data_IF_475813482494
#
_entry.id   IF_475813482494
#
_cell.length_a   1.000
_cell.length_b   1.000
_cell.length_c   1.000
_cell.angle_alpha   90.00
_cell.angle_beta   90.00
_cell.angle_gamma   90.00
#
_symmetry.space_group_name_H-M   'P 1'
#
loop_
_entity.id
_entity.type
_entity.pdbx_description
1 polymer ?
#
# COMPACT_ATOMS: atom_id res chain seq x y z
N UNK A 1 -16.39 -9.01 -0.61
CA UNK A 1 -15.98 -7.79 0.30
C UNK A 1 -14.84 -6.97 -0.58
N UNK A 2 -14.91 -6.04 -1.13
CA UNK A 2 -13.59 -4.95 -1.36
C UNK A 2 -13.21 -4.81 -0.11
N UNK A 3 -11.79 -4.84 -0.03
CA UNK A 3 -10.19 -4.42 0.71
C UNK A 3 -10.98 -2.52 0.98
N UNK A 4 -11.89 -2.26 -0.02
CA UNK A 4 -11.90 -0.67 -0.23
C UNK A 4 -13.22 -0.54 0.77
N UNK A 5 -14.29 -1.23 0.66
CA UNK A 5 -15.45 -0.82 1.70
C UNK A 5 -15.42 -0.16 2.86
N UNK A 6 -14.41 -0.40 3.64
CA UNK A 6 -13.97 0.04 4.66
C UNK A 6 -14.10 1.74 4.74
N UNK A 7 -13.50 2.42 3.69
CA UNK A 7 -13.77 3.47 3.02
C UNK A 7 -14.82 4.24 2.79
N UNK A 8 -15.54 3.38 1.89
CA UNK A 8 -16.73 3.48 1.16
C UNK A 8 -18.01 3.67 1.66
N UNK A 9 -17.70 2.54 2.85
CA UNK A 9 -19.69 2.20 3.36
C UNK A 9 -20.27 3.28 3.94
N UNK A 10 -19.44 4.50 3.92
CA UNK A 10 -20.10 5.92 4.80
C UNK A 10 -20.39 6.39 3.83
N UNK A 11 -20.40 6.61 2.62
CA UNK A 11 -20.48 7.38 1.50
C UNK A 11 -22.05 6.73 1.17
N UNK A 12 -23.24 7.51 0.78
CA UNK A 12 -24.65 7.49 0.55
C UNK A 12 -24.41 7.65 -0.92
N UNK A 13 -23.75 8.25 -1.51
CA UNK A 13 -23.94 8.94 -3.27
C UNK A 13 -22.67 9.90 -3.77
N UNK A 14 -22.77 9.49 -5.17
CA UNK A 14 -21.37 10.55 -5.58
C UNK A 14 -22.54 11.17 -6.93
N UNK A 15 -22.43 12.56 -6.64
CA UNK A 15 -23.27 13.50 -7.30
C UNK A 15 -22.01 13.78 -8.43
N UNK A 16 -22.44 14.18 -9.41
CA UNK A 16 -21.84 15.22 -10.41
C UNK A 16 -21.91 16.07 -10.69
N UNK A 17 -21.14 17.59 -10.22
CA UNK A 17 -22.12 18.79 -10.57
C UNK A 17 -21.64 19.22 -11.42
N UNK A 18 -20.49 19.39 -12.14
CA UNK A 18 -20.15 19.51 -13.09
C UNK A 18 -19.42 19.03 -13.94
N UNK A 19 -18.40 19.17 -14.67
CA UNK A 19 -17.12 18.61 -15.24
C UNK A 19 -15.66 19.02 -14.16
N UNK A 20 -15.71 19.51 -13.19
CA UNK A 20 -14.51 19.71 -12.53
C UNK A 20 -15.23 19.47 -10.61
N UNK A 21 -16.37 19.11 -10.50
CA UNK A 21 -17.28 19.18 -9.36
C UNK A 21 -17.64 18.30 -9.01
N UNK A 22 -18.10 17.40 -7.87
CA UNK A 22 -18.27 16.44 -7.29
C UNK A 22 -18.69 16.69 -6.33
N UNK A 23 -19.92 16.11 -5.65
CA UNK A 23 -20.21 16.13 -4.35
C UNK A 23 -19.90 14.62 -3.67
N UNK A 24 -19.80 14.17 -2.70
CA UNK A 24 -19.62 13.20 -1.99
C UNK A 24 -21.02 13.12 -0.84
N UNK A 25 -21.91 12.49 -0.85
CA UNK A 25 -22.95 12.87 0.58
C UNK A 25 -22.67 11.49 1.16
N UNK A 26 -22.77 12.13 2.71
CA UNK A 26 -22.10 11.45 3.44
C UNK A 26 -23.54 11.12 4.05
N UNK A 27 -23.76 9.27 4.95
CA UNK A 27 -25.07 8.82 5.50
C UNK A 27 -24.98 9.39 6.69
N UNK A 28 -23.75 9.95 7.07
CA UNK A 28 -23.58 11.04 8.41
C UNK A 28 -22.51 11.70 8.72
N UNK A 29 -22.18 12.13 9.93
CA UNK A 29 -20.78 13.17 9.94
C UNK A 29 -20.01 12.18 9.22
N UNK A 30 -18.51 12.43 8.14
CA UNK A 30 -17.31 11.80 9.00
C UNK A 30 -16.33 12.76 8.89
N UNK A 31 -15.53 12.89 9.80
CA UNK A 31 -14.09 13.87 10.11
C UNK A 31 -13.05 13.53 9.93
N UNK A 32 -13.03 12.19 9.42
CA UNK A 32 -11.78 11.45 8.51
C UNK A 32 -12.04 11.35 6.95
N UNK A 33 -13.01 11.63 6.40
CA UNK A 33 -13.75 11.52 5.26
C UNK A 33 -12.20 11.85 4.19
N UNK A 34 -11.79 12.62 4.31
CA UNK A 34 -10.75 13.33 3.13
C UNK A 34 -9.35 11.95 3.51
N UNK A 35 -8.79 12.25 4.93
CA UNK A 35 -7.56 11.07 4.99
C UNK A 35 -8.19 9.56 4.76
N UNK A 36 -9.31 9.39 4.25
CA UNK A 36 -9.80 8.02 4.19
C UNK A 36 -9.47 8.28 1.85
N UNK A 37 -10.02 9.26 1.74
CA UNK A 37 -10.25 9.38 0.15
C UNK A 37 -8.68 9.12 -0.44
N UNK A 38 -7.64 9.51 0.33
CA UNK A 38 -6.47 9.32 0.00
C UNK A 38 -5.94 7.82 -0.40
N UNK A 39 -6.93 6.63 0.34
CA UNK A 39 -6.23 5.27 -0.03
C UNK A 39 -6.93 5.03 -1.48
N UNK A 40 -7.84 5.12 -1.94
CA UNK A 40 -9.29 5.42 -3.34
C UNK A 40 -8.07 5.86 -4.33
N UNK A 41 -7.54 4.83 -5.14
CA UNK A 41 -6.77 5.44 -6.54
C UNK A 41 -7.86 5.70 -7.61
N UNK A 42 -7.74 7.08 -8.40
CA UNK A 42 -8.95 7.18 -9.18
C UNK A 42 -8.16 6.81 -10.39
N UNK A 43 -9.44 5.82 -11.63
CA UNK A 43 -8.97 5.84 -12.75
C UNK A 43 -9.61 6.84 -13.81
N UNK A 44 -9.08 6.60 -15.18
CA UNK A 44 -9.80 6.92 -16.15
C UNK A 44 -10.57 6.20 -16.67
N UNK A 45 -12.30 6.69 -16.45
CA UNK A 45 -13.09 5.94 -17.05
C UNK A 45 -12.87 5.37 -18.47
N UNK A 46 -13.02 6.08 -19.55
CA UNK A 46 -12.61 6.13 -20.57
C UNK A 46 -11.30 5.08 -21.17
N UNK A 47 -10.19 5.11 -20.33
CA UNK A 47 -9.50 4.60 -20.34
C UNK A 47 -10.05 2.82 -19.98
N UNK A 48 -10.65 2.61 -18.76
CA UNK A 48 -10.84 1.88 -18.28
C UNK A 48 -12.22 0.80 -19.19
N UNK A 49 -12.96 1.89 -20.30
CA UNK A 49 -14.09 1.43 -20.84
C UNK A 49 -13.35 1.03 -22.09
N UNK A 50 -12.32 1.09 -22.42
CA UNK A 50 -11.80 1.12 -24.19
C UNK A 50 -10.89 -0.62 -23.52
N UNK A 51 -10.20 -0.39 -22.54
CA UNK A 51 -9.72 -1.49 -21.73
C UNK A 51 -10.64 -2.76 -21.52
N UNK A 52 -12.07 -3.06 -21.15
CA UNK A 52 -12.70 -3.72 -20.23
C UNK A 52 -12.77 -4.23 -19.09
N UNK A 53 -11.70 -3.05 -18.54
CA UNK A 53 -11.63 -3.09 -16.81
C UNK A 53 -12.64 -2.13 -15.89
N UNK A 54 -13.68 -1.84 -16.14
CA UNK A 54 -14.41 -1.35 -15.55
C UNK A 54 -14.71 -2.35 -14.26
N UNK A 55 -15.56 -3.53 -14.67
CA UNK A 55 -15.27 -4.41 -13.55
C UNK A 55 -14.69 -4.63 -12.34
N UNK A 56 -14.57 -4.76 -11.84
CA UNK A 56 -13.39 -5.36 -10.36
C UNK A 56 -13.52 -7.17 -10.82
N UNK A 57 -11.67 -7.67 -11.06
CA UNK A 57 -11.52 -8.80 -11.19
C UNK A 57 -11.09 -8.99 -10.17
N UNK A 58 -11.04 -10.96 -9.35
CA UNK A 58 -10.00 -11.06 -8.33
C UNK A 58 -9.12 -12.12 -8.65
N UNK A 59 -8.14 -11.43 -8.98
CA UNK A 59 -6.74 -12.26 -9.93
C UNK A 59 -6.18 -13.49 -9.11
N UNK A 60 -6.79 -13.91 -7.59
CA UNK A 60 -6.63 -15.30 -6.96
C UNK A 60 -7.49 -16.17 -8.00
N UNK A 61 -8.22 -15.91 -8.28
CA UNK A 61 -8.81 -16.59 -9.50
C UNK A 61 -8.67 -17.02 -10.90
N UNK A 62 -7.58 -16.25 -10.75
CA UNK A 62 -7.31 -16.10 -12.51
C UNK A 62 -8.10 -15.43 -13.21
N UNK A 63 -9.16 -14.56 -13.03
CA UNK A 63 -9.32 -13.96 -13.44
C UNK A 63 -9.08 -12.72 -13.73
N UNK A 64 -8.08 -12.55 -14.74
CA UNK A 64 -7.15 -10.76 -14.85
C UNK A 64 -8.37 -10.17 -15.70
N UNK A 65 -8.21 -8.47 -15.12
CA UNK A 65 -8.13 -8.05 -16.37
C UNK A 65 -7.13 -7.09 -16.70
N UNK A 66 -7.19 -6.11 -18.06
CA UNK A 66 -6.15 -5.46 -18.58
C UNK A 66 -5.87 -4.70 -17.41
N UNK A 67 -6.47 -3.60 -16.76
CA UNK A 67 -5.95 -3.26 -15.79
C UNK A 67 -4.96 -3.75 -14.63
N UNK A 68 -4.83 -5.28 -14.59
CA UNK A 68 -3.94 -5.60 -13.79
C UNK A 68 -1.94 -5.61 -14.09
N UNK A 69 -2.07 -5.49 -15.39
CA UNK A 69 -1.12 -5.59 -15.93
C UNK A 69 -0.73 -4.82 -16.74
N UNK A 70 -1.33 -3.27 -16.78
CA UNK A 70 -1.30 -1.80 -17.62
C UNK A 70 -1.89 -1.08 -16.63
N UNK A 71 -1.17 -0.35 -16.23
CA UNK A 71 -1.27 0.66 -14.71
C UNK A 71 -1.49 1.82 -16.01
N UNK A 72 -2.57 2.94 -15.24
CA UNK A 72 -3.04 4.41 -16.07
C UNK A 72 -3.04 5.14 -14.85
N UNK A 73 -2.24 6.01 -14.86
CA UNK A 73 -2.30 6.97 -14.10
C UNK A 73 -2.25 8.33 -14.33
N UNK A 74 -2.45 9.67 -13.43
CA UNK A 74 -2.16 10.69 -13.81
C UNK A 74 -0.77 11.46 -12.96
N UNK A 75 -0.21 10.19 -12.43
CA UNK A 75 0.95 10.71 -11.72
C UNK A 75 2.21 11.32 -12.18
N UNK A 76 3.63 11.52 -11.45
CA UNK A 76 4.77 11.90 -12.45
C UNK A 76 5.71 10.70 -12.80
N UNK A 77 5.29 9.64 -12.55
CA UNK A 77 6.19 8.67 -13.41
C UNK A 77 4.82 7.27 -14.10
N UNK A 78 5.52 7.11 -14.94
CA UNK A 78 4.22 6.01 -16.26
C UNK A 78 4.97 4.36 -15.53
N UNK A 79 4.60 3.56 -15.75
CA UNK A 79 5.08 2.06 -15.90
C UNK A 79 5.48 1.75 -17.27
N UNK A 80 6.85 1.87 -17.23
CA UNK A 80 7.45 1.45 -18.44
C UNK A 80 7.30 -0.13 -18.57
N UNK A 81 7.54 -0.87 -17.48
CA UNK A 81 7.94 -2.30 -17.86
C UNK A 81 7.84 -2.85 -16.06
N UNK A 82 6.95 -4.19 -16.24
CA UNK A 82 6.83 -4.68 -14.77
C UNK A 82 6.74 -6.58 -15.22
N UNK A 83 7.87 -6.95 -14.30
CA UNK A 83 8.16 -8.20 -14.40
C UNK A 83 7.79 -8.59 -12.81
N UNK A 84 6.56 -9.07 -12.49
CA UNK A 84 5.95 -9.67 -11.11
C UNK A 84 6.84 -10.69 -10.64
N UNK A 85 7.40 -9.77 -9.00
CA UNK A 85 8.57 -10.78 -8.62
C UNK A 85 9.80 -10.41 -8.66
N UNK A 86 10.23 -9.67 -10.33
CA UNK A 86 11.60 -9.21 -10.54
C UNK A 86 11.72 -8.05 -10.63
N UNK A 87 11.40 -7.75 -11.06
CA UNK A 87 10.90 -5.70 -11.53
C UNK A 87 10.09 -4.93 -11.79
N UNK A 88 10.21 -3.58 -11.45
CA UNK A 88 9.19 -3.02 -12.08
C UNK A 88 10.31 -1.25 -12.50
N UNK A 89 10.13 -1.08 -13.85
CA UNK A 89 10.58 0.10 -14.08
C UNK A 89 9.75 1.51 -14.33
N UNK A 90 9.98 2.55 -14.12
CA UNK A 90 9.07 3.49 -14.06
C UNK A 90 9.60 4.27 -14.75
N UNK A 91 9.02 5.51 -15.78
CA UNK A 91 9.78 6.78 -16.51
C UNK A 91 9.19 7.91 -15.89
N UNK A 92 9.59 8.66 -16.21
CA UNK A 92 9.11 10.56 -15.74
C UNK A 92 7.80 10.51 -16.87
N UNK A 93 6.74 10.84 -16.43
CA UNK A 93 5.44 11.14 -17.51
C UNK A 93 5.61 12.38 -17.65
N UNK A 94 6.13 13.01 -18.99
CA UNK A 94 6.31 14.28 -19.67
C UNK A 94 5.12 15.18 -19.56
N UNK A 95 3.65 14.28 -19.42
CA UNK A 95 2.62 14.90 -19.48
C UNK A 95 2.01 15.19 -17.99
N UNK A 96 2.80 15.27 -16.76
CA UNK A 96 2.13 15.30 -15.26
C UNK A 96 2.10 16.95 -15.40
N UNK A 97 1.04 16.83 -14.93
CA UNK A 97 0.15 18.55 -14.50
C UNK A 97 1.12 19.26 -13.54
N UNK A 98 1.53 18.70 -12.71
CA UNK A 98 2.06 18.70 -11.44
C UNK A 98 3.69 19.25 -11.98
N UNK A 99 4.19 19.33 -13.06
CA UNK A 99 5.70 18.80 -13.17
C UNK A 99 6.31 20.36 -13.26
N UNK A 100 5.70 21.51 -12.97
CA UNK A 100 5.98 23.16 -13.13
C UNK A 100 6.09 23.41 -11.45
N UNK A 101 5.68 22.55 -10.83
CA UNK A 101 5.36 22.64 -9.05
C UNK A 101 6.23 21.68 -8.58
N UNK A 102 6.29 21.03 -8.95
CA UNK A 102 7.45 19.83 -8.46
C UNK A 102 8.73 19.09 -8.95
N UNK A 103 10.26 19.81 -8.68
CA UNK A 103 10.89 19.88 -9.57
C UNK A 103 11.62 18.21 -9.16
N UNK A 104 12.03 17.75 -9.71
CA UNK A 104 12.82 16.27 -9.12
C UNK A 104 13.78 15.84 -10.84
N UNK A 105 15.13 15.34 -10.36
CA UNK A 105 16.21 14.74 -11.27
C UNK A 105 15.90 14.03 -11.15
N UNK A 106 14.83 12.43 -10.71
CA UNK A 106 15.05 11.83 -11.14
C UNK A 106 14.26 11.43 -12.55
N UNK A 107 14.45 10.31 -13.27
CA UNK A 107 13.72 10.34 -14.49
C UNK A 107 13.54 8.95 -14.88
N UNK A 108 14.04 7.95 -14.29
CA UNK A 108 13.53 6.36 -14.44
C UNK A 108 13.99 6.19 -12.64
N UNK A 109 13.07 5.43 -12.05
CA UNK A 109 12.86 4.12 -11.09
C UNK A 109 12.72 3.14 -11.84
N UNK A 110 14.16 2.09 -10.63
CA UNK A 110 13.89 0.60 -10.64
C UNK A 110 13.89 0.10 -9.81
N UNK A 111 12.12 -0.27 -9.30
CA UNK A 111 12.14 -1.15 -8.24
C UNK A 111 12.45 -2.79 -8.29
N UNK A 112 13.44 -3.70 -7.53
CA UNK A 112 14.08 -4.46 -7.33
C UNK A 112 13.10 -5.24 -5.84
N UNK A 113 12.33 -6.53 -6.37
CA UNK A 113 12.03 -6.92 -4.46
C UNK A 113 13.04 -7.67 -4.31
N UNK A 114 13.85 -7.33 -3.30
CA UNK A 114 14.68 -7.97 -2.35
C UNK A 114 14.30 -8.57 -0.88
N UNK A 115 13.53 -9.51 -0.91
CA UNK A 115 13.23 -10.08 0.09
C UNK A 115 13.61 -10.06 1.39
N UNK A 116 14.70 -10.59 1.37
CA UNK A 116 15.75 -10.86 2.72
C UNK A 116 16.05 -9.65 3.00
N UNK A 117 15.99 -9.08 4.37
CA UNK A 117 16.60 -7.85 5.00
C UNK A 117 18.43 -7.68 4.77
N UNK A 118 18.99 -8.17 5.60
CA UNK A 118 20.02 -8.72 5.51
C UNK A 118 20.80 -8.41 3.96
N UNK A 119 20.23 -8.99 2.89
CA UNK A 119 20.56 -8.86 1.61
C UNK A 119 20.45 -7.30 1.20
N UNK A 120 18.99 -6.51 0.99
CA UNK A 120 18.55 -5.50 1.27
C UNK A 120 19.42 -4.51 1.47
N UNK A 121 20.29 -4.51 3.39
CA UNK A 121 20.98 -3.53 4.11
C UNK A 121 22.41 -3.57 3.14
N UNK A 122 23.04 -4.83 2.66
CA UNK A 122 24.27 -4.79 1.88
C UNK A 122 23.97 -4.32 1.02
N UNK A 123 23.06 -4.32 -0.20
CA UNK A 123 22.91 -4.06 -1.18
C UNK A 123 22.82 -2.61 -0.84
N UNK A 124 22.21 -1.77 -0.52
CA UNK A 124 22.43 -0.21 0.13
C UNK A 124 23.92 0.18 0.85
N UNK A 125 24.39 -0.49 1.25
CA UNK A 125 25.79 -0.30 1.68
C UNK A 125 26.91 -0.40 0.65
N UNK A 126 26.72 -1.20 -0.42
CA UNK A 126 27.64 -1.82 -1.56
C UNK A 126 27.56 -0.38 -2.25
N UNK A 127 25.91 0.16 -2.50
CA UNK A 127 25.57 1.02 -3.65
C UNK A 127 25.53 -0.23 -4.81
N UNK A 128 24.69 -0.75 -4.65
CA UNK A 128 23.82 -1.77 -5.89
C UNK A 128 22.67 -0.63 -5.83
N UNK A 129 22.08 -0.42 -4.58
CA UNK A 129 20.69 0.03 -4.89
C UNK A 129 20.96 1.74 -3.87
N UNK A 130 20.16 2.71 -4.36
CA UNK A 130 20.27 3.87 -4.28
C UNK A 130 18.92 4.46 -2.85
N UNK A 131 18.35 3.49 -2.55
CA UNK A 131 17.05 3.67 -1.72
C UNK A 131 16.48 2.72 -1.28
N UNK A 132 16.37 2.38 0.09
CA UNK A 132 15.35 1.18 0.57
C UNK A 132 14.15 2.08 1.42
N UNK A 133 13.14 1.22 1.78
CA UNK A 133 11.76 1.71 2.59
C UNK A 133 12.17 0.63 4.02
N UNK A 134 12.23 1.32 5.14
CA UNK A 134 11.80 0.34 6.43
C UNK A 134 13.05 -0.87 6.56
N UNK A 135 14.22 -0.22 6.53
CA UNK A 135 15.07 -1.02 7.14
C UNK A 135 14.88 -1.36 8.27
N UNK A 136 15.75 -2.87 8.94
CA UNK A 136 15.75 -3.25 10.06
C UNK A 136 15.93 -2.33 11.26
N UNK A 137 15.52 -2.04 12.01
CA UNK A 137 15.40 -1.32 13.20
C UNK A 137 17.27 -1.92 13.75
N UNK A 138 17.48 -2.87 13.71
CA UNK A 138 19.11 -3.33 14.38
C UNK A 138 20.19 -2.72 13.83
N UNK A 139 19.73 -2.58 12.06
CA UNK A 139 20.63 -2.13 10.75
C UNK A 139 21.00 -0.54 10.89
N UNK A 140 19.88 0.27 11.77
CA UNK A 140 20.27 1.25 11.26
C UNK A 140 21.49 2.39 11.91
N UNK A 141 22.07 1.76 13.00
CA UNK A 141 23.51 2.39 13.14
C UNK A 141 24.34 1.70 12.26
N UNK A 142 24.17 0.88 11.73
CA UNK A 142 25.30 0.58 10.73
C UNK A 142 25.09 1.45 9.69
N UNK A 143 23.81 1.85 9.04
CA UNK A 143 23.39 2.62 7.96
C UNK A 143 23.62 3.97 8.08
N UNK A 144 23.42 4.67 9.27
CA UNK A 144 24.02 6.18 9.84
C UNK A 144 25.04 6.72 10.00
N UNK A 145 26.46 5.05 10.45
CA UNK A 145 27.38 5.46 10.34
C UNK A 145 28.34 5.82 8.81
N UNK A 146 27.20 5.04 7.99
CA UNK A 146 27.72 5.26 6.95
C UNK A 146 28.17 6.52 6.02
N UNK A 147 29.42 7.28 5.61
CA UNK A 147 29.36 8.37 5.00
C UNK A 147 28.34 9.01 4.31
N UNK A 148 28.15 7.97 2.98
CA UNK A 148 27.42 8.17 1.44
C UNK A 148 25.57 7.73 1.83
N UNK A 149 25.39 7.51 2.75
CA UNK A 149 23.91 7.01 3.22
C UNK A 149 23.02 8.49 3.93
N UNK A 150 21.94 8.74 4.10
CA UNK A 150 21.14 9.59 4.51
C UNK A 150 19.46 8.59 5.00
N UNK A 151 19.91 8.38 6.65
CA UNK A 151 18.71 7.61 7.28
C UNK A 151 17.63 8.84 7.84
N UNK A 152 16.51 8.79 6.92
CA UNK A 152 15.33 9.97 7.17
C UNK A 152 14.35 8.80 8.47
N UNK A 153 13.93 9.92 9.50
CA UNK A 153 13.42 8.96 9.76
C UNK A 153 12.05 10.06 10.41
N UNK A 154 11.11 9.00 10.19
CA UNK A 154 9.33 10.27 10.24
C UNK A 154 8.81 9.32 11.63
N UNK A 155 7.68 9.91 12.10
CA UNK A 155 6.43 9.31 12.73
C UNK A 155 5.55 8.79 12.18
N UNK A 156 4.88 8.01 12.26
CA UNK A 156 3.91 6.74 11.66
C UNK A 156 3.36 6.77 12.51
N UNK A 157 1.53 6.52 12.16
CA UNK A 157 0.40 6.46 12.95
C UNK A 157 0.26 4.53 12.60
N UNK A 158 0.62 4.22 13.80
CA UNK A 158 1.09 2.66 13.24
C UNK A 158 0.79 2.11 14.92
N UNK A 159 0.19 1.26 14.85
CA UNK A 159 -0.08 0.43 15.96
C UNK A 159 0.16 -1.03 15.85
N UNK A 160 1.29 -1.29 16.49
CA UNK A 160 1.83 -3.24 16.13
C UNK A 160 1.12 -3.61 17.60
N UNK A 161 0.23 -5.08 17.45
CA UNK A 161 0.07 -5.30 18.66
C UNK A 161 -0.31 -6.88 17.96
N UNK A 162 -0.34 -7.96 19.13
CA UNK A 162 -1.08 -8.91 18.97
C UNK A 162 -1.93 -9.58 19.37
N UNK A 163 -2.75 -9.86 17.70
CA UNK A 163 -4.45 -9.92 17.41
C UNK A 163 -4.70 -11.22 18.32
N UNK A 164 -5.65 -10.73 18.99
CA UNK A 164 -6.19 -12.49 20.70
C UNK A 164 -7.90 -12.68 19.99
N UNK A 165 -8.19 -13.79 19.14
CA UNK A 165 -9.08 -14.16 18.82
C UNK A 165 -10.08 -14.75 20.46
N UNK A 166 -10.96 -13.55 20.75
CA UNK A 166 -11.74 -14.43 21.93
C UNK A 166 -12.79 -14.34 21.00
N UNK A 167 -13.35 -14.74 20.25
CA UNK A 167 -15.08 -14.75 19.73
C UNK A 167 -14.85 -16.42 19.59
N UNK A 168 -14.41 -17.01 18.64
CA UNK A 168 -14.17 -18.42 18.45
C UNK A 168 -14.16 -19.63 19.26
N UNK A 169 -14.97 -20.70 20.00
CA UNK A 169 -14.88 -21.87 20.67
C UNK A 169 -13.51 -22.50 20.51
N UNK A 170 -12.81 -22.41 19.01
CA UNK A 170 -11.57 -23.46 19.30
C UNK A 170 -11.17 -22.22 17.70
N UNK A 171 -9.15 -22.34 17.94
CA UNK A 171 -8.59 -21.40 17.01
C UNK A 171 -8.52 -22.29 15.79
N UNK A 172 -8.66 -21.89 14.43
CA UNK A 172 -8.47 -21.96 13.25
C UNK A 172 -6.80 -22.35 13.61
N UNK A 173 -6.04 -23.52 13.04
CA UNK A 173 -4.46 -24.19 13.33
C UNK A 173 -4.09 -24.26 14.18
N UNK A 174 -4.94 -24.10 15.40
CA UNK A 174 -4.12 -24.31 16.96
C UNK A 174 -4.15 -25.91 17.05
N UNK A 175 -3.01 -26.15 17.65
CA UNK A 175 -2.95 -27.83 17.95
C UNK A 175 -3.55 -27.79 19.57
N UNK A 176 -4.33 -26.87 20.03
CA UNK A 176 -5.32 -27.30 21.37
C UNK A 176 -6.45 -27.23 20.27
N UNK A 177 -7.30 -28.08 20.77
CA UNK A 177 -8.48 -29.11 19.98
C UNK A 177 -9.45 -28.44 21.47
N UNK A 178 -11.04 -28.85 20.84
CA UNK A 178 -12.36 -28.46 21.53
C UNK A 178 -12.18 -26.95 22.51
N UNK A 179 -11.26 -25.72 22.77
CA UNK A 179 -11.15 -25.17 23.11
C UNK A 179 -10.24 -23.72 22.61
N UNK A 180 -10.93 -22.55 23.23
CA UNK A 180 -9.88 -21.16 22.59
C UNK A 180 -8.91 -21.09 23.86
N UNK A 181 -8.08 -21.05 24.50
CA UNK A 181 -7.06 -20.82 25.57
C UNK A 181 -7.28 -19.57 25.40
N UNK A 182 -7.12 -18.70 24.56
CA UNK A 182 -7.11 -16.97 24.28
C UNK A 182 -8.55 -16.65 24.84
N UNK A 183 -9.61 -16.93 25.13
CA UNK A 183 -10.45 -16.68 26.20
C UNK A 183 -10.51 -16.60 27.77
N UNK A 184 -9.46 -16.78 28.06
CA UNK A 184 -8.77 -17.05 29.55
C UNK A 184 -8.27 -15.44 29.45
N UNK A 185 -8.63 -14.93 30.48
CA UNK A 185 -8.01 -13.42 30.44
C UNK A 185 -6.64 -13.83 31.24
N UNK A 186 -6.30 -14.75 31.70
CA UNK A 186 -4.74 -15.08 32.26
C UNK A 186 -4.13 -15.41 31.14
N UNK A 187 -4.16 -16.22 30.24
CA UNK A 187 -3.54 -16.78 29.13
C UNK A 187 -2.99 -15.09 28.47
N UNK A 188 -4.07 -14.62 28.46
CA UNK A 188 -3.75 -13.31 27.52
C UNK A 188 -2.66 -12.36 28.40
N UNK A 189 -2.91 -12.06 29.37
CA UNK A 189 -2.01 -10.97 30.94
C UNK A 189 -0.98 -12.17 30.87
N UNK A 190 -0.49 -13.06 30.44
CA UNK A 190 0.79 -14.23 30.33
C UNK A 190 1.41 -13.49 29.06
N UNK A 191 0.67 -13.12 27.78
CA UNK A 191 1.19 -12.95 26.91
C UNK A 191 1.98 -11.50 26.58
N UNK A 192 0.98 -10.45 27.32
CA UNK A 192 1.36 -9.13 27.53
C UNK A 192 2.34 -8.81 28.38
N UNK A 193 3.08 -10.10 29.57
CA UNK A 193 4.09 -9.58 30.07
C UNK A 193 5.21 -10.11 29.42
#
# INVERSE_FOLDING_TARGET
TSNYAVYTQGIDKVVKVNDSTVDIMMKGPNPVLLNQLTELRIMSRAWADKNKSLEPKDIRTKDESFAHRNAMGSGPFMVKEWQPDQKLVLVRNPAWWGAASAQTNVTEIIYTPIKQENTRTAAMLSGEIDFILDPSPQDLARLRASANLKVIDGVENRTIFLGMDQFRDELPGSNVKGKNPLKDVKVRKALYQ
#
